data_IF_619325526299
#
_entry.id   IF_619325526299
#
_cell.length_a   1.000
_cell.length_b   1.000
_cell.length_c   1.000
_cell.angle_alpha   90.00
_cell.angle_beta   90.00
_cell.angle_gamma   90.00
#
_symmetry.space_group_name_H-M   'P 1'
#
loop_
_entity.id
_entity.type
_entity.pdbx_description
1 polymer ?
#
# COMPACT_ATOMS: atom_id res chain seq x y z
N UNK A 1 -11.37 6.85 -8.45
CA UNK A 1 -11.38 5.84 -9.42
C UNK A 1 -12.36 4.96 -8.65
N UNK A 2 -12.87 4.48 -8.00
CA UNK A 2 -13.90 3.55 -7.45
C UNK A 2 -15.17 4.24 -7.12
N UNK A 3 -16.03 4.42 -7.74
CA UNK A 3 -17.45 4.93 -7.80
C UNK A 3 -18.08 4.37 -6.73
N UNK A 4 -18.76 4.40 -5.81
CA UNK A 4 -19.31 3.95 -4.84
C UNK A 4 -18.68 2.80 -3.49
N UNK A 5 -17.70 2.98 -3.03
CA UNK A 5 -16.64 2.36 -2.44
C UNK A 5 -17.41 2.50 -0.98
N UNK A 6 -17.79 1.82 -0.57
CA UNK A 6 -18.66 1.27 1.01
C UNK A 6 -18.11 0.10 1.72
N UNK A 7 -17.36 -0.81 0.67
CA UNK A 7 -16.61 -1.84 1.44
C UNK A 7 -15.48 -2.71 1.13
N UNK A 8 -14.82 -1.66 2.23
CA UNK A 8 -13.15 -1.77 2.34
C UNK A 8 -12.18 -3.07 2.90
N UNK A 9 -11.76 -4.37 2.44
CA UNK A 9 -11.08 -5.09 2.87
C UNK A 9 -9.58 -4.64 3.17
N UNK A 10 -8.96 -5.35 4.52
CA UNK A 10 -7.59 -4.93 4.93
C UNK A 10 -7.31 -6.12 4.83
N UNK A 11 -5.78 -6.08 3.78
CA UNK A 11 -5.17 -7.61 4.56
C UNK A 11 -4.50 -7.51 4.81
N UNK A 12 -3.56 -7.74 5.63
CA UNK A 12 -2.06 -7.55 6.26
C UNK A 12 -1.33 -8.59 7.24
N UNK A 13 -0.30 -9.06 7.22
CA UNK A 13 0.48 -9.84 8.15
C UNK A 13 0.09 -9.77 9.82
N UNK A 14 -0.82 -10.28 10.58
CA UNK A 14 -1.10 -9.97 11.92
C UNK A 14 0.41 -10.63 12.81
N UNK A 15 1.01 -11.31 12.14
CA UNK A 15 1.94 -11.69 12.74
C UNK A 15 3.18 -10.01 13.45
N UNK A 16 2.99 -9.08 12.00
CA UNK A 16 4.23 -8.26 12.62
C UNK A 16 3.74 -7.06 12.69
N UNK A 17 3.65 -6.41 14.34
CA UNK A 17 3.00 -5.66 14.74
C UNK A 17 2.54 -4.04 14.25
N UNK A 18 4.35 -3.62 13.09
CA UNK A 18 3.53 -2.58 12.53
C UNK A 18 2.48 -2.85 11.75
N UNK A 19 2.60 -3.72 11.01
CA UNK A 19 1.51 -4.24 10.37
C UNK A 19 -0.46 -3.75 10.80
N UNK A 20 -0.45 -4.37 12.20
CA UNK A 20 -1.24 -4.26 13.14
C UNK A 20 -1.80 -3.05 13.62
N UNK A 21 -0.70 -1.85 13.66
CA UNK A 21 -0.93 -0.82 14.17
C UNK A 21 -1.38 0.34 12.84
N UNK A 22 -1.10 -0.42 11.56
CA UNK A 22 -1.50 0.67 10.05
C UNK A 22 -2.64 -0.24 10.23
N UNK A 23 -3.17 -1.08 9.88
CA UNK A 23 -4.61 -2.07 9.95
C UNK A 23 -5.58 -0.86 10.88
N UNK A 24 -5.18 -0.93 12.12
CA UNK A 24 -5.43 -0.75 13.42
C UNK A 24 -5.98 1.16 12.84
N UNK A 25 -4.77 2.13 11.99
CA UNK A 25 -5.10 3.08 11.81
C UNK A 25 -6.27 3.34 10.49
N UNK A 26 -5.86 2.39 9.69
CA UNK A 26 -7.04 2.71 8.60
C UNK A 26 -8.44 2.38 9.07
N UNK A 27 -8.73 1.53 10.05
CA UNK A 27 -10.19 1.41 10.51
C UNK A 27 -10.50 2.11 11.17
N UNK A 28 -9.84 3.23 11.20
CA UNK A 28 -10.07 4.37 12.29
C UNK A 28 -10.63 5.61 10.94
N UNK A 29 -9.89 5.64 10.09
CA UNK A 29 -9.83 6.52 9.11
C UNK A 29 -10.98 5.88 7.95
N UNK A 30 -11.42 4.54 8.03
CA UNK A 30 -12.34 4.39 7.22
C UNK A 30 -13.48 4.25 7.64
N UNK A 31 -13.64 4.30 8.94
CA UNK A 31 -15.36 4.58 9.74
C UNK A 31 -15.13 6.03 9.44
N UNK A 32 -14.18 6.70 9.64
CA UNK A 32 -14.83 8.79 9.75
C UNK A 32 -15.43 8.84 8.20
N UNK A 33 -15.30 8.19 7.24
CA UNK A 33 -15.50 7.68 5.70
C UNK A 33 -16.81 7.25 5.70
N UNK A 34 -16.99 6.31 6.82
CA UNK A 34 -18.57 5.60 6.26
C UNK A 34 -18.33 4.43 5.63
N UNK A 35 -16.69 4.06 5.70
CA UNK A 35 -16.53 2.79 5.04
C UNK A 35 -16.74 1.66 6.14
N UNK A 36 -17.57 0.29 5.51
CA UNK A 36 -17.52 -0.88 6.03
C UNK A 36 -16.19 -1.84 6.05
N UNK A 37 -15.48 -1.42 6.93
CA UNK A 37 -14.16 -2.43 6.93
C UNK A 37 -14.02 -4.48 7.35
N UNK A 38 -13.76 -4.97 6.35
CA UNK A 38 -13.65 -6.48 6.70
C UNK A 38 -11.84 -6.17 7.04
N UNK A 39 -11.18 -7.76 7.26
CA UNK A 39 -9.80 -8.02 7.25
C UNK A 39 -9.62 -9.24 6.93
N UNK A 40 -8.62 -9.86 6.43
CA UNK A 40 -7.88 -10.42 5.81
C UNK A 40 -6.70 -10.71 6.54
N UNK A 41 -6.40 -11.66 7.37
CA UNK A 41 -5.62 -12.00 8.44
C UNK A 41 -4.27 -12.49 7.81
N UNK A 42 -3.34 -12.31 7.47
CA UNK A 42 -2.29 -13.28 6.63
C UNK A 42 -0.93 -13.62 7.72
N UNK A 43 -0.76 -14.66 8.17
CA UNK A 43 0.58 -15.38 9.35
C UNK A 43 1.29 -15.99 8.61
N UNK A 44 1.15 -16.48 7.09
CA UNK A 44 1.90 -17.14 6.37
C UNK A 44 1.51 -16.81 4.99
N UNK A 45 2.37 -17.65 3.80
CA UNK A 45 2.29 -17.48 2.60
C UNK A 45 1.03 -18.21 2.06
N UNK A 46 0.66 -19.53 2.74
CA UNK A 46 -0.55 -20.21 2.28
C UNK A 46 -1.90 -19.92 2.45
N UNK A 47 -2.02 -18.84 3.81
CA UNK A 47 -3.01 -17.66 3.89
C UNK A 47 -3.72 -16.83 2.64
N UNK A 48 -2.54 -16.27 1.61
CA UNK A 48 -2.62 -15.43 0.58
C UNK A 48 -4.33 -16.07 -0.16
N UNK A 49 -3.32 -17.06 -1.02
CA UNK A 49 -4.65 -18.09 -1.94
C UNK A 49 -6.32 -17.60 -0.93
N UNK A 50 -5.99 -18.13 -0.01
CA UNK A 50 -7.63 -18.66 0.46
C UNK A 50 -7.86 -17.11 0.70
N UNK A 51 -7.41 -16.58 1.23
CA UNK A 51 -7.74 -15.04 1.40
C UNK A 51 -8.54 -14.44 0.45
N UNK A 52 -8.52 -14.82 -0.60
CA UNK A 52 -9.62 -14.38 -1.80
C UNK A 52 -10.81 -15.21 -2.08
N UNK A 53 -10.65 -16.24 -1.65
CA UNK A 53 -12.33 -17.02 -1.99
C UNK A 53 -13.09 -16.45 -1.32
N UNK A 54 -13.97 -15.77 -2.73
CA UNK A 54 -15.24 -15.31 -2.00
C UNK A 54 -15.14 -13.63 -1.79
N UNK A 55 -14.00 -13.04 -2.09
CA UNK A 55 -13.50 -11.93 -1.60
C UNK A 55 -14.13 -10.84 -2.66
N UNK A 56 -14.83 -11.18 -3.60
CA UNK A 56 -15.09 -10.50 -4.38
C UNK A 56 -16.71 -10.05 -4.58
N UNK A 57 -17.55 -10.87 -3.38
CA UNK A 57 -18.65 -11.00 -3.03
C UNK A 57 -19.20 -9.99 -1.52
N UNK A 58 -17.93 -9.62 -0.93
CA UNK A 58 -17.60 -8.86 -0.28
C UNK A 58 -17.02 -7.96 -0.15
N UNK A 59 -16.36 -7.15 -0.57
CA UNK A 59 -15.68 -6.34 -1.06
C UNK A 59 -15.24 -5.43 -2.35
N UNK A 60 -15.27 -3.67 -1.90
CA UNK A 60 -15.14 -3.14 -3.77
C UNK A 60 -14.19 -3.12 -3.57
N UNK A 61 -13.26 -2.62 -2.81
CA UNK A 61 -11.56 -2.82 -3.03
C UNK A 61 -10.77 -3.47 -1.64
N UNK A 62 -9.40 -3.60 -2.01
CA UNK A 62 -8.46 -4.03 -1.29
C UNK A 62 -7.36 -3.38 -0.96
N UNK A 63 -7.21 -2.91 0.46
CA UNK A 63 -6.32 -2.41 0.79
C UNK A 63 -5.02 -3.40 1.34
N UNK A 64 -4.27 -3.46 0.52
CA UNK A 64 -2.40 -4.21 1.20
C UNK A 64 -2.11 -3.55 2.07
N UNK A 65 -1.66 -3.90 3.38
CA UNK A 65 -0.93 -2.93 4.25
C UNK A 65 0.44 -3.73 4.12
N UNK A 66 1.53 -2.26 4.35
CA UNK A 66 2.47 -2.87 4.59
C UNK A 66 3.21 -3.53 5.01
N UNK A 67 4.24 -4.78 4.35
CA UNK A 67 4.91 -5.80 5.62
C UNK A 67 6.24 -6.38 4.24
N UNK A 68 7.29 -6.22 4.86
CA UNK A 68 8.40 -6.79 4.11
C UNK A 68 8.70 -7.89 4.13
N UNK A 69 7.82 -9.16 4.56
CA UNK A 69 8.30 -10.47 4.46
C UNK A 69 7.23 -10.80 3.78
N UNK A 70 6.02 -11.38 4.09
CA UNK A 70 4.77 -12.37 3.77
C UNK A 70 4.32 -11.11 2.56
N UNK A 71 3.82 -10.23 3.46
CA UNK A 71 3.20 -9.42 1.96
C UNK A 71 3.73 -8.68 0.70
N UNK A 72 5.33 -8.72 0.58
CA UNK A 72 5.94 -8.42 -0.21
C UNK A 72 6.41 -9.00 -1.33
N UNK A 73 7.40 -10.59 -0.18
CA UNK A 73 7.23 -11.68 -1.10
C UNK A 73 6.26 -11.80 -2.23
N UNK A 74 4.63 -11.89 -1.70
CA UNK A 74 3.80 -12.59 -2.47
C UNK A 74 3.05 -11.14 -3.49
N UNK A 75 3.80 -10.08 -3.77
CA UNK A 75 3.02 -8.39 -3.77
C UNK A 75 2.79 -9.29 -5.29
N UNK A 76 2.78 -9.71 -5.93
CA UNK A 76 2.72 -9.96 -7.36
C UNK A 76 1.35 -11.05 -7.22
N UNK A 77 1.77 -12.17 -6.83
CA UNK A 77 0.47 -13.60 -6.36
C UNK A 77 -0.70 -12.09 -6.23
N UNK A 78 -0.37 -11.38 -5.07
CA UNK A 78 -1.73 -10.93 -4.36
C UNK A 78 -2.10 -10.08 -5.10
N UNK A 79 -1.52 -9.22 -6.40
CA UNK A 79 -2.30 -8.35 -7.34
C UNK A 79 -3.07 -9.04 -8.30
N UNK A 80 -2.64 -9.84 -8.82
CA UNK A 80 -2.94 -11.04 -10.01
C UNK A 80 -4.01 -11.52 -9.08
N UNK A 81 -4.18 -11.99 -8.02
CA UNK A 81 -5.68 -12.44 -7.84
C UNK A 81 -6.83 -11.51 -7.63
N UNK A 82 -6.25 -9.90 -6.91
CA UNK A 82 -7.38 -9.06 -7.30
C UNK A 82 -7.70 -8.54 -8.19
N UNK A 83 -6.91 -8.67 -9.18
CA UNK A 83 -7.19 -8.62 -10.63
C UNK A 83 -8.38 -9.50 -11.68
N UNK A 84 -8.03 -10.68 -10.59
CA UNK A 84 -8.64 -11.77 -10.79
C UNK A 84 -9.97 -11.53 -10.70
N UNK A 85 -10.54 -11.68 -9.10
CA UNK A 85 -11.43 -10.88 -8.60
C UNK A 85 -12.37 -9.45 -8.87
N UNK A 86 -11.28 -8.92 -9.74
CA UNK A 86 -11.85 -7.32 -10.13
C UNK A 86 -11.74 -6.42 -9.07
N UNK A 87 -11.13 -6.52 -8.24
CA UNK A 87 -10.74 -5.88 -6.68
C UNK A 87 -9.61 -4.97 -7.22
N UNK A 88 -10.12 -3.67 -7.04
CA UNK A 88 -8.86 -1.98 -7.37
C UNK A 88 -8.30 -2.76 -5.93
N UNK A 89 -6.97 -2.24 -6.04
CA UNK A 89 -5.88 -2.48 -5.22
C UNK A 89 -5.31 -0.98 -4.55
N UNK A 90 -4.91 -0.64 -3.33
CA UNK A 90 -4.42 0.24 -2.82
C UNK A 90 -2.88 -0.30 -1.83
N UNK A 91 -2.09 0.41 -1.60
CA UNK A 91 -0.99 -0.01 -1.19
C UNK A 91 0.10 1.09 -0.48
N UNK A 92 0.77 0.56 0.66
CA UNK A 92 1.71 2.07 0.82
C UNK A 92 3.08 2.34 0.12
N UNK A 93 3.32 1.67 -1.01
CA UNK A 93 4.33 1.67 -1.57
C UNK A 93 5.32 1.25 -3.14
N UNK A 94 5.47 2.32 -3.81
CA UNK A 94 5.36 2.05 -5.42
C UNK A 94 5.93 0.93 -5.75
N UNK A 95 6.42 -0.20 -5.37
CA UNK A 95 7.17 -1.69 -5.74
C UNK A 95 5.59 -2.47 -6.04
N UNK A 96 4.91 -2.21 -5.37
CA UNK A 96 3.50 -2.98 -5.13
C UNK A 96 2.66 -2.57 -6.61
N UNK A 97 2.94 -1.12 -7.07
CA UNK A 97 2.23 -1.01 -8.76
C UNK A 97 3.18 -1.60 -9.33
N UNK A 98 4.19 -1.62 -9.46
CA UNK A 98 5.67 -2.24 -10.35
C UNK A 98 4.89 -3.77 -10.61
N UNK A 99 4.67 -4.29 -9.59
CA UNK A 99 3.97 -5.65 -9.71
C UNK A 99 2.57 -5.81 -9.92
N UNK A 100 2.07 -4.88 -10.32
CA UNK A 100 0.16 -5.13 -10.78
C UNK A 100 -0.42 -4.30 -10.02
N UNK A 101 -0.09 -3.69 -9.31
CA UNK A 101 -1.11 -3.08 -7.98
C UNK A 101 -2.27 -1.86 -8.71
N UNK A 102 -2.98 -1.68 -8.33
CA UNK A 102 -3.61 -0.25 -9.00
C UNK A 102 -2.89 0.99 -8.83
N UNK A 103 -3.39 1.03 -7.48
CA UNK A 103 -2.09 2.13 -7.12
C UNK A 103 -1.82 2.45 -5.29
N UNK A 104 -0.66 3.15 -5.46
CA UNK A 104 0.15 3.27 -3.86
C UNK A 104 0.39 4.60 -3.70
N UNK A 105 0.40 4.93 -2.38
CA UNK A 105 0.32 6.40 -1.42
C UNK A 105 1.28 6.23 -0.41
N UNK A 106 2.98 6.27 -0.55
CA UNK A 106 3.35 6.27 0.75
C UNK A 106 4.94 7.15 0.17
N UNK A 107 5.87 6.49 1.26
CA UNK A 107 7.37 7.69 1.64
C UNK A 107 7.93 7.54 0.44
N UNK A 108 8.47 8.24 0.08
CA UNK A 108 9.30 8.09 -0.85
C UNK A 108 10.70 7.28 -0.50
N UNK A 109 10.90 5.95 -0.74
CA UNK A 109 11.91 5.25 -0.21
C UNK A 109 13.21 5.72 -0.69
N UNK A 110 13.56 6.51 -2.23
CA UNK A 110 14.69 6.75 -2.76
C UNK A 110 15.40 8.01 -1.42
N UNK A 111 14.09 9.10 -1.34
CA UNK A 111 14.78 9.95 -1.05
C UNK A 111 15.12 9.92 0.41
N UNK A 112 14.62 8.60 1.32
CA UNK A 112 14.87 8.23 2.54
C UNK A 112 16.02 7.86 2.69
N UNK A 113 16.49 7.47 1.92
CA UNK A 113 17.72 6.47 1.56
C UNK A 113 18.93 7.56 1.32
N UNK A 114 18.58 8.49 0.41
CA UNK A 114 19.66 9.81 -0.04
C UNK A 114 19.99 10.21 1.49
N UNK A 115 18.28 11.00 2.26
CA UNK A 115 18.43 11.83 3.36
C UNK A 115 19.55 10.48 4.80
N UNK A 116 19.29 9.53 4.38
CA UNK A 116 20.19 8.40 5.35
C UNK A 116 21.74 8.86 5.01
N UNK A 117 22.17 9.22 3.89
CA UNK A 117 23.58 9.58 3.78
C UNK A 117 23.88 11.18 4.59
N UNK A 118 23.22 11.94 4.76
CA UNK A 118 23.03 13.17 5.48
C UNK A 118 23.61 12.48 6.93
N UNK A 119 23.03 11.67 7.93
CA UNK A 119 22.89 10.88 8.78
C UNK A 119 24.34 10.50 9.04
N UNK A 120 24.56 9.65 8.03
CA UNK A 120 26.55 9.15 7.92
C UNK A 120 27.01 10.46 7.93
N UNK A 121 27.08 10.84 7.19
CA UNK A 121 28.02 12.56 7.25
C UNK A 121 27.92 13.23 8.68
N UNK A 122 27.21 13.45 8.87
CA UNK A 122 26.98 14.09 10.46
C UNK A 122 27.63 12.89 11.57
N UNK A 123 27.48 11.97 11.67
CA UNK A 123 28.55 10.67 12.60
C UNK A 123 29.78 10.45 12.32
N UNK A 124 30.38 10.65 10.85
CA UNK A 124 31.35 10.78 10.52
C UNK A 124 32.51 11.67 10.90
N UNK A 125 31.20 12.71 10.69
CA UNK A 125 32.28 14.25 11.36
C UNK A 125 32.74 14.47 12.91
N UNK A 126 31.92 13.26 13.60
CA UNK A 126 32.01 13.40 15.11
C UNK A 126 30.33 13.59 16.01
N UNK A 127 29.78 13.94 15.41
CA UNK A 127 28.33 14.24 15.66
C UNK A 127 27.29 12.78 16.36
N UNK A 128 27.20 12.21 17.76
CA UNK A 128 26.59 11.33 18.71
C UNK A 128 25.41 11.16 17.47
N UNK A 129 25.06 9.59 17.73
CA UNK A 129 24.12 9.21 16.59
C UNK A 129 22.65 9.73 17.67
N UNK A 130 22.90 9.44 18.96
CA UNK A 130 21.89 9.73 20.15
C UNK A 130 21.52 11.09 20.05
N UNK A 131 22.46 12.06 20.07
CA UNK A 131 21.40 13.62 19.72
C UNK A 131 21.26 14.10 18.48
N UNK A 132 21.26 13.03 17.46
CA UNK A 132 20.38 13.68 16.00
C UNK A 132 19.21 13.23 16.15
N UNK A 133 18.09 14.64 16.08
CA UNK A 133 16.92 14.27 15.74
C UNK A 133 16.25 13.28 14.97
N UNK A 134 15.09 12.76 15.47
CA UNK A 134 14.60 11.27 14.80
C UNK A 134 13.46 12.34 13.98
N UNK A 135 13.93 12.32 12.06
CA UNK A 135 12.68 12.49 11.36
C UNK A 135 11.94 11.54 10.65
N UNK A 136 11.03 12.12 10.21
CA UNK A 136 9.90 11.67 9.39
C UNK A 136 9.76 11.66 8.14
N UNK A 137 9.24 10.97 7.41
CA UNK A 137 9.56 10.99 5.86
C UNK A 137 8.27 12.37 5.52
N UNK A 138 9.18 13.10 4.56
CA UNK A 138 8.18 14.75 4.58
C UNK A 138 7.90 14.32 2.71
N UNK A 139 8.50 13.25 1.92
CA UNK A 139 7.84 13.49 0.65
C UNK A 139 7.37 12.08 0.48
N UNK A 140 6.09 11.93 -0.32
CA UNK A 140 4.60 10.74 -0.79
C UNK A 140 4.60 11.00 -1.78
N UNK A 141 5.07 9.63 -2.59
CA UNK A 141 4.53 9.73 -3.72
C UNK A 141 3.21 8.93 -4.36
N UNK A 142 2.18 9.41 -5.26
CA UNK A 142 1.00 8.98 -5.14
C UNK A 142 1.26 8.15 -6.92
N UNK A 143 1.22 6.78 -7.26
CA UNK A 143 1.89 5.78 -8.01
C UNK A 143 0.30 5.39 -8.34
N UNK A 144 0.10 5.30 -9.94
CA UNK A 144 -1.14 4.73 -10.50
C UNK A 144 -0.63 4.05 -12.02
N UNK A 145 -1.15 2.77 -11.93
CA UNK A 145 -0.91 1.85 -12.63
C UNK A 145 -2.50 2.37 -13.39
N UNK A 146 -2.14 2.55 -15.04
CA UNK A 146 -2.88 2.62 -15.90
C UNK A 146 -3.56 1.41 -16.85
N UNK A 147 -2.22 0.51 -16.80
CA UNK A 147 -2.44 -1.15 -17.29
C UNK A 147 -3.75 -1.68 -16.19
N UNK A 148 -3.29 -2.12 -15.28
CA UNK A 148 -3.97 -2.02 -14.39
C UNK A 148 -5.76 -1.54 -14.39
N UNK A 149 -5.58 -0.33 -14.11
CA UNK A 149 -6.92 0.33 -14.01
C UNK A 149 -7.44 0.31 -15.61
N UNK A 150 -7.47 -0.31 -16.46
CA UNK A 150 -7.81 -0.57 -17.72
C UNK A 150 -8.36 -1.80 -17.63
N UNK A 151 -7.56 -3.19 -17.24
CA UNK A 151 -8.06 -4.11 -17.30
C UNK A 151 -8.85 -4.46 -15.87
N UNK A 152 -9.00 -3.46 -14.90
CA UNK A 152 -9.82 -3.24 -14.32
C UNK A 152 -11.68 -2.89 -14.23
N UNK A 153 -11.06 -2.37 -16.28
CA UNK A 153 -12.51 -1.48 -16.60
C UNK A 153 -12.67 -0.05 -15.98
N UNK A 154 -11.66 0.59 -14.99
CA UNK A 154 -11.87 1.59 -14.08
C UNK A 154 -10.83 2.70 -15.35
N UNK A 155 -11.52 3.87 -15.02
CA UNK A 155 -11.24 5.20 -15.82
C UNK A 155 -10.24 6.26 -14.17
N UNK A 156 -9.34 6.36 -14.80
CA UNK A 156 -8.81 6.73 -13.78
C UNK A 156 -9.11 8.70 -13.98
N UNK A 157 -9.71 9.28 -12.78
CA UNK A 157 -9.96 10.78 -13.14
C UNK A 157 -8.54 11.91 -13.90
N UNK A 158 -8.93 12.58 -14.56
CA UNK A 158 -7.45 13.82 -15.06
C UNK A 158 -6.96 14.34 -13.83
N UNK A 159 -8.04 14.57 -13.06
CA UNK A 159 -7.30 15.33 -11.28
C UNK A 159 -6.22 14.49 -10.69
N UNK A 160 -6.89 13.25 -10.71
CA UNK A 160 -5.86 12.14 -9.85
C UNK A 160 -4.76 11.82 -10.83
N UNK A 161 -5.00 11.67 -12.08
CA UNK A 161 -3.65 11.68 -12.55
C UNK A 161 -2.80 13.21 -12.84
N UNK A 162 -3.31 13.92 -12.73
CA UNK A 162 -2.57 15.46 -12.56
C UNK A 162 -2.27 15.49 -11.30
N UNK A 163 -2.24 14.58 -10.31
CA UNK A 163 -1.78 15.03 -8.79
C UNK A 163 -0.97 13.70 -8.54
N UNK A 164 -0.54 12.79 -9.29
CA UNK A 164 0.47 11.47 -9.55
C UNK A 164 1.56 12.15 -9.70
N UNK A 165 2.68 11.62 -8.92
CA UNK A 165 4.42 11.33 -8.98
C UNK A 165 4.46 10.49 -10.48
N UNK A 166 3.32 9.73 -10.25
CA UNK A 166 4.41 8.78 -11.83
C UNK A 166 2.89 7.67 -11.70
N UNK A 167 3.13 7.54 -13.95
CA UNK A 167 2.15 6.85 -13.95
C UNK A 167 2.66 5.72 -14.90
N UNK A 168 2.07 4.79 -14.20
CA UNK A 168 2.97 3.27 -15.05
C UNK A 168 1.48 2.75 -16.13
N UNK A 169 2.44 2.58 -17.10
CA UNK A 169 1.54 2.35 -18.14
C UNK A 169 1.54 0.47 -19.08
#
# INVERSE_FOLDING_TARGET
MVPHLHRLTLMGNVSNRFTVLEMEQLRNAAAALGLKVDTLEIRQTQDVIKAFEGLRDRADALYVCTDAAIIHANRIQINTLALHEKLPTMHGARTYCEGGGLMSYGPNFPNMFRRSADFVDKILRGAKAGEIPVEQPTKFDLVINIATARALGLAAPDKLLALADEVIE
#
